data_IF_329380384613
#
_entry.id   IF_329380384613
#
_cell.length_a   1.000
_cell.length_b   1.000
_cell.length_c   1.000
_cell.angle_alpha   90.00
_cell.angle_beta   90.00
_cell.angle_gamma   90.00
#
_symmetry.space_group_name_H-M   'P 1'
#
loop_
_entity.id
_entity.type
_entity.pdbx_description
1 polymer ?
#
# COMPACT_ATOMS: atom_id res chain seq x y z
N UNK A 1 -11.47 8.78 -37.65
CA UNK A 1 -11.02 8.87 -35.85
C UNK A 1 -9.79 8.63 -36.12
N UNK A 2 -8.77 9.52 -35.87
CA UNK A 2 -7.01 9.39 -36.04
C UNK A 2 -6.83 8.39 -34.70
N UNK A 3 -6.01 7.09 -34.89
CA UNK A 3 -5.49 6.79 -33.85
C UNK A 3 -4.15 7.25 -33.49
N UNK A 4 -4.02 7.56 -32.37
CA UNK A 4 -3.00 8.09 -31.63
C UNK A 4 -2.14 7.01 -31.12
N UNK A 5 -1.08 6.71 -31.61
CA UNK A 5 -0.41 5.33 -31.69
C UNK A 5 0.34 5.99 -30.40
N UNK A 6 0.51 5.55 -29.28
CA UNK A 6 0.85 5.88 -27.98
C UNK A 6 2.56 5.43 -28.29
N UNK A 7 3.35 5.65 -28.73
CA UNK A 7 4.88 5.72 -29.29
C UNK A 7 5.39 5.59 -27.78
N UNK A 8 6.57 4.54 -27.45
CA UNK A 8 6.94 4.99 -26.22
C UNK A 8 7.73 6.02 -25.70
N UNK A 9 7.60 6.95 -25.08
CA UNK A 9 8.67 8.15 -24.97
C UNK A 9 9.66 7.60 -23.72
N UNK A 10 10.94 7.61 -23.90
CA UNK A 10 12.00 7.84 -22.97
C UNK A 10 11.82 8.84 -22.12
N UNK A 11 11.92 9.33 -21.50
CA UNK A 11 11.68 10.85 -20.64
C UNK A 11 13.23 10.57 -19.91
N UNK A 12 14.30 11.84 -19.48
CA UNK A 12 15.19 11.96 -19.52
C UNK A 12 15.11 12.01 -17.81
N UNK A 13 15.86 11.18 -16.88
CA UNK A 13 15.69 11.34 -15.26
C UNK A 13 16.09 12.94 -15.08
N UNK A 14 14.99 13.02 -14.63
CA UNK A 14 14.91 14.37 -13.44
C UNK A 14 15.94 14.47 -12.27
N UNK A 15 16.68 15.76 -12.06
CA UNK A 15 17.28 15.99 -11.61
C UNK A 15 17.49 15.41 -9.79
N UNK A 16 15.95 15.89 -9.03
CA UNK A 16 15.66 15.23 -8.27
C UNK A 16 14.47 14.16 -8.63
N UNK A 17 15.23 12.56 -8.24
CA UNK A 17 13.93 11.24 -8.41
C UNK A 17 12.72 11.70 -7.50
N UNK A 18 11.63 11.00 -8.35
CA UNK A 18 10.60 10.94 -7.47
C UNK A 18 10.79 9.67 -6.87
N UNK A 19 10.17 9.23 -5.65
CA UNK A 19 10.82 8.01 -4.88
C UNK A 19 9.40 7.99 -4.44
N UNK A 20 8.33 6.95 -5.30
CA UNK A 20 6.88 6.26 -4.82
C UNK A 20 7.16 4.90 -3.38
N UNK A 21 6.45 4.99 -2.32
CA UNK A 21 6.46 3.94 -1.47
C UNK A 21 5.13 3.58 -1.20
N UNK A 22 4.89 2.42 -2.07
CA UNK A 22 3.73 1.59 -2.62
C UNK A 22 3.74 0.26 -1.44
N UNK A 23 2.89 0.54 -0.48
CA UNK A 23 2.64 -0.56 0.39
C UNK A 23 1.12 -0.56 0.55
N UNK A 24 1.00 -2.17 1.26
CA UNK A 24 -1.00 -2.12 1.12
C UNK A 24 -0.67 -1.40 2.63
N UNK A 25 -2.15 -1.18 2.46
CA UNK A 25 -2.34 -0.38 3.92
C UNK A 25 -4.30 -0.92 4.19
N UNK A 26 -4.22 -0.57 5.61
CA UNK A 26 -5.55 -1.18 6.19
C UNK A 26 -5.38 -0.35 7.87
N UNK A 27 -7.03 0.42 8.31
CA UNK A 27 -6.95 0.91 9.20
C UNK A 27 -7.76 -0.02 10.11
N UNK A 28 -7.22 -0.57 11.37
CA UNK A 28 -8.01 -1.75 11.82
C UNK A 28 -7.12 -1.93 13.35
N UNK A 29 -8.24 -1.81 14.50
CA UNK A 29 -7.43 -2.14 15.60
C UNK A 29 -7.46 -3.58 15.94
N UNK A 30 -7.99 -4.79 15.20
CA UNK A 30 -7.44 -5.62 15.68
C UNK A 30 -6.35 -6.01 14.62
N UNK A 31 -4.93 -6.35 14.84
CA UNK A 31 -4.00 -6.44 14.20
C UNK A 31 -3.78 -7.98 13.67
N UNK A 32 -4.42 -8.67 14.04
CA UNK A 32 -4.17 -9.87 13.78
C UNK A 32 -5.43 -10.52 12.34
N UNK A 33 -6.68 -9.68 12.45
CA UNK A 33 -7.33 -9.84 11.50
C UNK A 33 -7.04 -8.65 10.17
N UNK A 34 -6.50 -7.63 10.62
CA UNK A 34 -5.82 -7.31 9.64
C UNK A 34 -4.69 -7.75 8.83
N UNK A 35 -3.66 -8.55 9.24
CA UNK A 35 -2.30 -9.34 8.60
C UNK A 35 -3.13 -10.57 7.92
N UNK A 36 -4.26 -11.46 8.78
CA UNK A 36 -4.63 -12.07 8.02
C UNK A 36 -5.00 -11.93 6.20
N UNK A 37 -5.92 -10.53 6.60
CA UNK A 37 -6.51 -9.95 5.16
C UNK A 37 -5.79 -9.70 3.89
N UNK A 38 -4.13 -8.69 5.03
CA UNK A 38 -3.21 -8.83 4.06
C UNK A 38 -2.53 -10.09 3.71
N UNK A 39 -2.31 -11.08 3.99
CA UNK A 39 -1.88 -12.63 3.23
C UNK A 39 -2.80 -12.75 2.31
N UNK A 40 -4.03 -12.73 2.61
CA UNK A 40 -5.07 -13.48 1.69
C UNK A 40 -4.82 -12.27 0.61
N UNK A 41 -5.14 -11.06 0.46
CA UNK A 41 -4.81 -10.52 -1.03
C UNK A 41 -3.77 -10.51 -1.61
N UNK A 42 -2.77 -11.33 -1.26
CA UNK A 42 -1.36 -10.89 -1.39
C UNK A 42 -0.90 -12.47 -2.29
N UNK A 43 -2.53 -13.57 -2.10
CA UNK A 43 -2.30 -14.74 -2.44
C UNK A 43 -1.74 -14.84 -3.85
N UNK A 44 -2.02 -13.91 -4.63
CA UNK A 44 -1.73 -13.86 -6.17
C UNK A 44 -0.67 -13.90 -6.51
N UNK A 45 -0.34 -13.22 -5.75
CA UNK A 45 1.45 -12.44 -5.87
C UNK A 45 2.48 -13.41 -4.98
N UNK A 46 2.44 -13.79 -4.03
CA UNK A 46 2.94 -14.07 -3.01
C UNK A 46 4.28 -15.12 -3.26
N UNK A 47 3.70 -15.99 -3.94
CA UNK A 47 4.16 -17.21 -4.67
C UNK A 47 5.24 -17.47 -5.46
N UNK A 48 5.47 -15.62 -5.77
CA UNK A 48 6.45 -15.91 -6.97
C UNK A 48 7.96 -15.46 -6.22
N UNK A 49 8.82 -15.88 -7.20
CA UNK A 49 10.25 -15.45 -6.64
C UNK A 49 10.94 -14.38 -6.80
N UNK A 50 10.23 -13.59 -7.54
CA UNK A 50 10.87 -12.41 -7.69
C UNK A 50 10.26 -11.06 -6.62
N UNK A 51 8.89 -11.68 -6.43
CA UNK A 51 7.91 -11.07 -5.03
C UNK A 51 8.88 -11.06 -3.75
N UNK A 52 8.85 -12.21 -3.80
CA UNK A 52 9.66 -12.29 -2.22
C UNK A 52 10.73 -12.10 -2.11
N UNK A 53 11.24 -12.20 -3.23
CA UNK A 53 12.79 -11.49 -3.24
C UNK A 53 13.09 -9.99 -2.94
N UNK A 54 11.91 -9.16 -3.41
CA UNK A 54 11.81 -7.61 -3.21
C UNK A 54 11.23 -7.54 -1.54
N UNK A 55 10.86 -8.68 -1.40
CA UNK A 55 9.89 -8.61 -0.06
C UNK A 55 10.92 -9.16 0.94
N UNK A 56 12.35 -9.99 0.88
CA UNK A 56 13.20 -9.77 2.00
C UNK A 56 14.29 -8.98 1.83
N UNK A 57 14.18 -8.13 0.42
CA UNK A 57 15.42 -7.17 0.56
C UNK A 57 15.09 -5.73 1.56
N UNK A 58 13.64 -5.73 1.71
CA UNK A 58 12.62 -5.05 2.35
C UNK A 58 12.81 -5.30 4.39
N UNK A 59 13.34 -6.94 4.40
CA UNK A 59 13.61 -7.45 5.69
C UNK A 59 12.11 -7.75 6.09
N UNK A 60 11.05 -8.03 5.38
CA UNK A 60 10.00 -8.88 5.42
C UNK A 60 10.01 -10.06 4.91
N UNK A 61 8.96 -11.23 5.36
CA UNK A 61 9.02 -12.30 4.82
C UNK A 61 8.04 -12.86 3.79
N UNK A 62 6.91 -11.91 3.91
CA UNK A 62 5.58 -11.93 3.33
C UNK A 62 4.83 -10.59 3.32
N UNK A 63 3.74 -10.46 2.63
CA UNK A 63 3.38 -9.11 2.67
C UNK A 63 2.31 -8.51 3.78
N UNK A 64 2.12 -9.76 4.54
CA UNK A 64 1.38 -9.09 5.75
C UNK A 64 2.78 -8.87 7.03
N UNK A 65 3.97 -9.02 6.94
CA UNK A 65 5.19 -8.62 7.20
C UNK A 65 5.12 -6.98 6.58
N UNK A 66 4.96 -6.80 5.32
CA UNK A 66 5.18 -5.49 4.57
C UNK A 66 3.91 -4.42 4.84
N UNK A 67 2.39 -5.00 5.14
CA UNK A 67 1.42 -3.97 5.32
C UNK A 67 1.91 -3.06 6.52
N UNK A 68 1.08 -1.76 6.17
CA UNK A 68 1.10 -0.74 7.25
C UNK A 68 -0.54 -0.88 7.64
N UNK A 69 -0.49 -1.41 9.29
CA UNK A 69 -1.80 -1.83 9.58
C UNK A 69 -1.94 -1.43 11.47
N UNK A 70 -2.98 -1.01 11.48
CA UNK A 70 -2.59 -0.47 13.01
C UNK A 70 -4.43 0.78 12.85
N UNK A 71 -4.47 1.35 14.09
CA UNK A 71 -5.25 2.12 14.25
C UNK A 71 -4.94 3.22 13.64
N UNK A 72 -5.87 4.49 12.91
CA UNK A 72 -5.73 5.63 12.47
C UNK A 72 -4.74 5.88 12.26
N UNK A 73 -4.31 6.54 14.01
CA UNK A 73 -3.23 7.18 14.16
C UNK A 73 -1.52 6.74 13.82
N UNK A 74 -1.73 5.70 14.11
CA UNK A 74 -0.73 4.55 13.43
C UNK A 74 -0.23 4.45 12.18
N UNK A 75 -1.54 3.96 11.33
CA UNK A 75 -1.35 4.04 10.05
C UNK A 75 -0.83 5.22 9.70
N UNK A 76 -1.43 7.06 10.06
CA UNK A 76 -1.18 7.85 10.07
C UNK A 76 0.51 8.01 10.01
N UNK A 77 0.91 8.04 11.55
CA UNK A 77 2.37 7.95 11.71
C UNK A 77 3.79 6.92 10.79
N UNK A 78 3.07 5.66 10.27
CA UNK A 78 3.74 4.89 9.94
C UNK A 78 3.38 5.27 7.98
N UNK A 79 3.01 5.91 7.91
CA UNK A 79 2.88 6.80 6.04
C UNK A 79 3.76 7.89 6.41
N UNK A 80 3.56 8.47 7.84
CA UNK A 80 4.83 9.57 7.81
C UNK A 80 5.80 9.72 7.61
N UNK A 81 6.05 8.14 8.21
CA UNK A 81 7.93 7.70 8.52
C UNK A 81 8.25 7.49 6.84
N UNK A 82 7.21 7.00 6.02
CA UNK A 82 7.64 6.39 5.11
C UNK A 82 8.20 8.35 4.11
N UNK A 83 7.48 9.01 3.94
CA UNK A 83 7.85 10.06 3.81
C UNK A 83 8.99 10.65 4.33
N UNK A 84 9.55 11.06 5.78
CA UNK A 84 10.52 10.99 6.73
C UNK A 84 11.87 10.17 5.86
N UNK A 85 11.40 8.88 5.49
CA UNK A 85 12.56 8.19 5.02
C UNK A 85 12.65 8.10 3.44
N UNK A 86 12.35 9.45 3.30
CA UNK A 86 12.80 10.14 1.41
C UNK A 86 11.59 9.55 0.92
N UNK A 87 10.82 9.10 0.98
CA UNK A 87 9.72 8.73 -0.02
C UNK A 87 9.28 10.45 -0.67
N UNK A 88 8.88 10.41 -1.76
CA UNK A 88 8.34 11.96 -2.29
C UNK A 88 6.75 11.46 -2.24
N UNK A 89 6.22 10.19 -2.37
CA UNK A 89 4.74 9.67 -2.81
C UNK A 89 4.38 8.37 -2.34
N UNK A 90 3.17 8.69 -2.18
CA UNK A 90 2.69 7.52 -1.01
C UNK A 90 2.06 6.54 -2.20
N UNK A 91 2.17 5.41 -2.32
CA UNK A 91 0.95 4.61 -3.08
C UNK A 91 0.52 4.09 -2.06
N UNK A 92 -0.79 4.15 -1.94
CA UNK A 92 -1.39 3.67 -0.81
C UNK A 92 -2.26 2.49 -1.48
N UNK A 93 -1.84 1.20 -1.10
CA UNK A 93 -3.04 0.19 -1.55
C UNK A 93 -3.74 -0.72 -0.32
N UNK A 94 -5.14 0.10 -0.56
CA UNK A 94 -6.35 -0.13 0.24
C UNK A 94 -6.58 -1.62 0.26
N UNK A 95 -6.63 -2.33 1.42
CA UNK A 95 -7.11 -3.73 1.13
C UNK A 95 -8.92 -3.80 2.17
N UNK A 96 -9.42 -4.71 1.99
CA UNK A 96 -10.20 -4.60 2.93
C UNK A 96 -10.09 -5.47 4.60
N UNK A 97 -11.05 -5.59 5.72
CA UNK A 97 -10.50 -6.55 6.68
C UNK A 97 -11.89 -6.20 7.27
N UNK A 98 -12.16 -7.72 7.19
CA UNK A 98 -13.60 -7.87 8.06
C UNK A 98 -14.02 -9.07 7.63
N UNK A 99 -15.35 -10.07 7.85
CA UNK A 99 -15.57 -11.35 7.34
C UNK A 99 -16.80 -11.07 7.16
N UNK A 100 -17.87 -10.22 7.11
CA UNK A 100 -18.93 -9.81 6.45
C UNK A 100 -18.32 -8.82 4.92
N UNK A 101 -19.30 -8.60 3.76
CA UNK A 101 -19.34 -7.38 3.07
C UNK A 101 -19.59 -6.20 3.60
N UNK A 102 -19.94 -5.78 4.42
CA UNK A 102 -20.33 -4.33 4.77
C UNK A 102 -19.19 -4.02 6.11
N UNK A 103 -18.82 -4.90 6.65
CA UNK A 103 -17.79 -4.76 7.38
C UNK A 103 -16.39 -4.38 6.48
N UNK A 104 -16.20 -5.42 5.71
CA UNK A 104 -15.26 -4.71 4.27
C UNK A 104 -15.51 -3.85 3.76
N UNK A 105 -16.82 -3.33 3.11
CA UNK A 105 -16.50 -1.89 2.69
C UNK A 105 -16.37 -0.70 3.32
N UNK A 106 -17.46 -1.01 4.86
CA UNK A 106 -16.95 -0.29 6.20
C UNK A 106 -14.87 0.05 6.42
N UNK A 107 -14.26 -0.86 6.07
CA UNK A 107 -13.17 -0.48 6.32
C UNK A 107 -12.18 -0.22 5.13
N UNK A 108 -12.38 0.10 4.13
CA UNK A 108 -12.11 0.81 3.09
C UNK A 108 -12.46 2.09 3.28
N UNK A 109 -13.89 2.15 3.37
CA UNK A 109 -14.19 3.67 3.82
C UNK A 109 -13.50 4.86 4.49
N UNK A 110 -13.36 3.99 5.88
CA UNK A 110 -12.93 4.66 7.16
C UNK A 110 -11.40 4.85 6.65
N UNK A 111 -10.30 3.89 6.09
CA UNK A 111 -8.89 4.36 5.64
C UNK A 111 -9.04 5.18 4.35
N UNK A 112 -10.41 5.18 3.54
CA UNK A 112 -10.22 6.12 2.61
C UNK A 112 -10.52 7.37 3.18
N UNK A 113 -11.11 7.56 4.24
CA UNK A 113 -11.43 8.88 4.51
C UNK A 113 -10.10 9.58 5.39
N UNK A 114 -9.29 8.70 5.94
CA UNK A 114 -8.25 8.70 7.19
C UNK A 114 -6.75 9.37 5.72
N UNK A 115 -6.79 8.84 4.47
CA UNK A 115 -6.39 9.13 3.42
C UNK A 115 -6.48 10.51 3.26
N UNK A 116 -7.65 11.11 2.79
CA UNK A 116 -8.41 12.25 2.52
C UNK A 116 -8.23 13.24 3.64
N UNK A 117 -8.38 12.98 4.71
CA UNK A 117 -7.90 13.89 5.73
C UNK A 117 -6.09 14.16 5.71
N UNK A 118 -5.48 13.22 5.64
CA UNK A 118 -4.00 13.58 5.41
C UNK A 118 -3.47 13.84 4.83
N UNK A 119 -4.45 14.52 3.54
CA UNK A 119 -3.65 14.76 2.17
C UNK A 119 -4.01 16.30 1.84
N UNK A 120 -5.35 17.02 2.80
CA UNK A 120 -5.96 18.06 2.68
C UNK A 120 -6.98 18.10 1.54
#
# INVERSE_FOLDING_TARGET
>A
MSSTASSPRLHTAATAPRVIAGLPVAAHDDLAQARAAAAASAVSYGEMPNYQRVLALGGVKDAAGAAIVGSEATVATQLQGLLDAGATDIWAAVFPVGDTRETRSGSIGHLTELLRELVG
#
